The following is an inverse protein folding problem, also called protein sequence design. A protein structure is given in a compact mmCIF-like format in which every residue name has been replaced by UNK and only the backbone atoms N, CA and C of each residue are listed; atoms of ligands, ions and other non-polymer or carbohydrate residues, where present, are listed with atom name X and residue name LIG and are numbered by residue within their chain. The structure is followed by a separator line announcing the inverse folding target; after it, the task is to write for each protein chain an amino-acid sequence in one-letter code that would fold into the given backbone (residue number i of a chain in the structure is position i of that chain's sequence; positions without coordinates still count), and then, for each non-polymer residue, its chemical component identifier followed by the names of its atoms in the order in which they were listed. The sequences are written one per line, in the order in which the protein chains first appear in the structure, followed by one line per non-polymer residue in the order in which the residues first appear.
data_IF_253193804119
#
_entry.id   IF_253193804119
#
_cell.length_a   1.000
_cell.length_b   1.000
_cell.length_c   1.000
_cell.angle_alpha   90.00
_cell.angle_beta   90.00
_cell.angle_gamma   90.00
#
_symmetry.space_group_name_H-M   'P 1'
#
loop_
_entity.id
_entity.type
_entity.pdbx_description
1 polymer ?
#
# COMPACT_ATOMS: atom_id res chain seq x y z
N UNK A 1 -12.13 -44.35 -103.35
CA UNK A 1 -12.91 -44.47 -101.94
C UNK A 1 -11.11 -43.99 -101.10
N UNK A 2 -10.27 -42.62 -100.66
CA UNK A 2 -9.90 -42.55 -99.36
C UNK A 2 -10.26 -42.89 -97.83
N UNK A 3 -9.92 -43.74 -97.34
CA UNK A 3 -9.83 -43.67 -95.99
C UNK A 3 -9.13 -42.81 -95.00
N UNK A 4 -10.39 -42.47 -93.93
CA UNK A 4 -10.16 -40.96 -93.10
C UNK A 4 -8.81 -41.80 -91.76
N UNK A 5 -8.03 -40.37 -91.45
CA UNK A 5 -7.02 -40.89 -90.64
C UNK A 5 -7.82 -40.76 -89.30
N UNK A 6 -7.82 -41.61 -88.05
CA UNK A 6 -8.49 -42.13 -86.67
C UNK A 6 -7.22 -40.61 -85.78
N UNK A 7 -8.23 -39.50 -85.04
CA UNK A 7 -7.62 -38.91 -84.23
C UNK A 7 -7.66 -39.69 -83.31
N UNK A 8 -5.67 -38.71 -83.02
CA UNK A 8 -4.96 -38.82 -81.59
C UNK A 8 -5.73 -38.55 -80.51
N UNK A 9 -5.83 -39.36 -79.54
CA UNK A 9 -6.08 -39.41 -78.35
C UNK A 9 -5.13 -38.80 -77.48
N UNK A 10 -5.86 -37.70 -76.80
CA UNK A 10 -5.56 -36.54 -76.15
C UNK A 10 -4.99 -37.11 -74.93
N UNK A 11 -4.00 -36.52 -74.45
CA UNK A 11 -3.09 -36.89 -73.50
C UNK A 11 -4.03 -36.59 -72.00
N UNK A 12 -3.64 -37.54 -70.97
CA UNK A 12 -4.79 -37.28 -69.69
C UNK A 12 -4.02 -36.39 -68.94
N UNK A 13 -4.28 -35.01 -68.65
CA UNK A 13 -3.78 -34.30 -67.94
C UNK A 13 -3.15 -34.78 -66.20
N UNK A 14 -1.94 -34.54 -65.68
CA UNK A 14 -1.47 -34.68 -65.16
C UNK A 14 -2.13 -33.86 -63.54
N UNK A 15 -2.67 -35.15 -62.49
CA UNK A 15 -2.92 -34.96 -61.15
C UNK A 15 -2.14 -33.37 -60.31
N UNK A 16 -2.80 -32.44 -60.69
CA UNK A 16 -2.33 -31.71 -59.47
C UNK A 16 -1.77 -32.07 -58.25
N UNK A 17 -0.56 -31.78 -57.76
CA UNK A 17 0.38 -32.00 -56.31
C UNK A 17 -0.68 -31.49 -55.24
N UNK A 18 -0.76 -32.39 -54.42
CA UNK A 18 -1.74 -32.16 -52.99
C UNK A 18 -0.98 -30.70 -52.03
N UNK A 19 -1.35 -29.79 -51.91
CA UNK A 19 -0.32 -28.70 -51.37
C UNK A 19 0.22 -29.65 -49.77
N UNK A 20 1.39 -29.19 -49.33
CA UNK A 20 1.93 -29.47 -47.91
C UNK A 20 0.79 -28.75 -46.99
N UNK A 21 0.52 -29.57 -46.15
CA UNK A 21 -0.19 -28.79 -44.97
C UNK A 21 0.89 -28.62 -44.06
N UNK A 22 0.43 -27.10 -43.50
CA UNK A 22 1.33 -26.09 -42.91
C UNK A 22 1.46 -26.64 -41.45
N UNK A 23 2.91 -26.49 -41.54
CA UNK A 23 3.52 -26.55 -40.42
C UNK A 23 2.53 -26.00 -39.03
N UNK A 24 1.67 -26.71 -38.13
CA UNK A 24 1.40 -26.12 -37.28
C UNK A 24 2.21 -25.35 -36.12
N UNK A 25 1.98 -23.91 -36.10
CA UNK A 25 2.71 -22.90 -35.32
C UNK A 25 3.24 -23.44 -33.77
N UNK A 26 4.35 -23.44 -33.94
CA UNK A 26 4.96 -23.99 -32.17
C UNK A 26 4.20 -22.86 -31.21
N UNK A 27 3.29 -24.28 -30.58
CA UNK A 27 2.83 -23.50 -28.71
C UNK A 27 3.73 -21.91 -28.77
N UNK A 28 3.03 -21.23 -28.05
CA UNK A 28 3.74 -20.09 -27.59
C UNK A 28 4.37 -20.87 -26.07
N UNK A 29 5.90 -20.68 -25.37
CA UNK A 29 6.25 -20.80 -25.19
C UNK A 29 5.16 -20.40 -23.50
N UNK A 30 5.12 -21.31 -22.93
CA UNK A 30 3.85 -20.99 -21.56
C UNK A 30 5.03 -20.76 -20.70
N UNK A 31 4.79 -20.08 -19.50
CA UNK A 31 5.64 -19.32 -18.35
C UNK A 31 4.86 -20.56 -17.94
N UNK A 32 5.83 -21.27 -17.31
CA UNK A 32 5.44 -22.33 -16.24
C UNK A 32 5.62 -21.77 -14.52
N UNK A 33 4.24 -21.20 -14.43
CA UNK A 33 3.90 -20.15 -12.89
C UNK A 33 3.95 -21.75 -12.30
N UNK A 34 4.92 -21.32 -11.33
CA UNK A 34 5.46 -22.11 -10.16
C UNK A 34 4.79 -21.77 -8.16
N UNK A 35 3.47 -21.59 -8.52
CA UNK A 35 3.01 -21.31 -7.30
C UNK A 35 1.50 -21.45 -6.09
N UNK A 36 1.54 -21.92 -5.23
CA UNK A 36 0.28 -22.12 -4.68
C UNK A 36 -0.44 -20.89 -4.64
N UNK A 37 -2.05 -21.30 -3.96
CA UNK A 37 -2.70 -19.98 -3.74
C UNK A 37 -2.14 -19.09 -2.60
N UNK A 38 -2.79 -17.60 -3.50
CA UNK A 38 -2.13 -16.55 -1.79
C UNK A 38 -0.42 -16.50 -2.24
N UNK A 39 0.16 -16.95 -3.26
CA UNK A 39 1.43 -16.41 -3.11
C UNK A 39 1.61 -15.10 -4.47
N UNK A 40 2.45 -14.70 -3.81
CA UNK A 40 3.05 -13.13 -4.98
C UNK A 40 4.55 -14.16 -6.26
N UNK A 41 3.68 -13.34 -6.92
CA UNK A 41 4.85 -14.27 -8.36
C UNK A 41 5.86 -12.76 -7.99
N UNK A 42 7.00 -13.71 -8.54
CA UNK A 42 8.33 -12.96 -8.57
C UNK A 42 8.84 -13.48 -10.08
N UNK A 43 9.51 -12.74 -10.45
CA UNK A 43 10.60 -12.90 -11.87
C UNK A 43 12.18 -13.77 -10.89
N UNK A 44 12.47 -14.67 -11.56
CA UNK A 44 13.39 -14.86 -10.11
C UNK A 44 14.52 -15.39 -11.50
N UNK A 45 15.71 -15.09 -11.44
CA UNK A 45 17.02 -15.60 -12.24
C UNK A 45 16.92 -14.74 -13.86
N UNK A 46 18.14 -15.63 -14.51
CA UNK A 46 18.08 -14.68 -16.04
C UNK A 46 17.37 -14.78 -17.04
N UNK A 47 16.85 -15.88 -16.53
CA UNK A 47 15.81 -16.67 -17.41
C UNK A 47 14.30 -16.65 -16.67
N UNK A 48 13.45 -15.22 -17.34
CA UNK A 48 12.46 -14.82 -15.99
C UNK A 48 11.26 -16.17 -16.13
N UNK A 49 11.52 -16.98 -14.85
CA UNK A 49 10.45 -17.67 -14.26
C UNK A 49 9.78 -17.34 -13.26
N UNK A 50 8.35 -17.12 -13.58
CA UNK A 50 7.64 -16.99 -12.40
C UNK A 50 7.23 -17.87 -11.57
N UNK A 51 7.65 -17.53 -10.15
CA UNK A 51 7.70 -18.42 -8.55
C UNK A 51 6.88 -17.28 -8.18
N UNK A 52 6.57 -18.27 -6.81
CA UNK A 52 5.59 -18.27 -5.63
C UNK A 52 6.66 -18.12 -4.95
N UNK A 53 6.93 -17.42 -3.19
CA UNK A 53 6.88 -17.47 -2.30
C UNK A 53 6.47 -17.52 -1.09
N UNK A 54 6.51 -18.97 -0.59
CA UNK A 54 6.26 -19.26 1.04
C UNK A 54 5.96 -17.91 1.56
N UNK A 55 6.95 -17.33 2.03
CA UNK A 55 6.99 -16.10 3.17
C UNK A 55 6.86 -14.76 2.26
N UNK A 56 6.04 -14.63 0.84
CA UNK A 56 5.63 -13.34 0.38
C UNK A 56 4.03 -13.75 0.01
N UNK A 57 3.19 -13.54 0.87
CA UNK A 57 1.72 -13.97 0.42
C UNK A 57 0.48 -12.96 0.72
N UNK A 58 -0.28 -12.91 -0.33
CA UNK A 58 -1.64 -12.32 -0.45
C UNK A 58 -2.62 -12.89 0.00
N UNK A 59 -3.57 -12.21 0.70
CA UNK A 59 -4.81 -12.73 1.11
C UNK A 59 -5.84 -11.57 1.01
N UNK A 60 -6.36 -12.11 -0.09
CA UNK A 60 -7.93 -11.15 -0.68
C UNK A 60 -8.88 -11.34 0.11
N UNK A 61 -9.19 -12.04 0.98
CA UNK A 61 -10.43 -11.85 1.88
C UNK A 61 -10.04 -10.70 2.58
N UNK A 62 -9.20 -10.42 3.39
CA UNK A 62 -8.48 -9.37 3.83
C UNK A 62 -7.06 -8.38 3.69
N UNK A 63 -7.07 -8.07 2.10
CA UNK A 63 -6.76 -7.69 1.68
C UNK A 63 -4.89 -7.19 2.17
N UNK A 64 -4.61 -8.21 2.60
CA UNK A 64 -3.37 -8.15 3.63
C UNK A 64 -1.86 -9.00 2.92
N UNK A 65 -1.11 -7.88 2.50
CA UNK A 65 0.26 -9.06 2.42
C UNK A 65 1.01 -9.33 3.20
N UNK A 66 1.47 -10.40 3.34
CA UNK A 66 2.32 -11.25 4.02
C UNK A 66 3.74 -11.10 3.62
N UNK A 67 4.92 -10.64 4.16
CA UNK A 67 6.38 -10.47 4.25
C UNK A 67 6.95 -11.10 5.40
N UNK A 68 8.33 -12.02 5.36
CA UNK A 68 9.30 -11.47 6.20
C UNK A 68 9.80 -10.63 6.86
N UNK A 69 10.25 -10.02 5.84
CA UNK A 69 11.50 -8.60 5.72
C UNK A 69 10.57 -7.57 4.73
N UNK A 70 10.17 -6.34 4.92
CA UNK A 70 9.96 -5.14 4.44
C UNK A 70 10.76 -4.70 4.39
N UNK A 71 11.87 -4.27 3.58
CA UNK A 71 13.06 -3.42 3.25
C UNK A 71 12.35 -2.26 2.89
N UNK A 72 12.25 -0.75 2.95
CA UNK A 72 11.90 0.42 2.15
C UNK A 72 12.25 1.85 2.73
N UNK A 73 12.89 2.43 2.10
CA UNK A 73 13.24 4.03 1.83
C UNK A 73 12.82 4.47 2.54
N UNK A 74 11.05 4.56 2.17
CA UNK A 74 9.75 4.89 2.89
C UNK A 74 8.42 4.52 3.11
N UNK A 75 8.54 4.31 4.21
CA UNK A 75 7.02 3.42 4.82
C UNK A 75 5.82 4.76 5.47
N UNK A 76 4.81 4.92 4.54
CA UNK A 76 3.48 5.78 4.61
C UNK A 76 2.87 5.32 4.89
N UNK A 77 1.31 5.64 5.19
CA UNK A 77 0.16 5.38 4.43
C UNK A 77 -0.83 6.42 3.67
N UNK A 78 -1.48 5.90 2.66
CA UNK A 78 -2.01 7.40 1.94
C UNK A 78 -3.24 7.25 1.84
N UNK A 79 -4.10 8.06 1.79
CA UNK A 79 -5.71 7.82 1.90
C UNK A 79 -6.54 8.84 0.89
N UNK A 80 -7.37 8.92 1.03
CA UNK A 80 -8.42 9.96 0.50
C UNK A 80 -8.78 10.82 1.01
N UNK A 81 -8.51 12.12 1.26
CA UNK A 81 -9.06 12.91 2.15
C UNK A 81 -10.20 13.03 2.23
N UNK A 82 -10.97 13.46 3.23
CA UNK A 82 -12.26 13.26 3.58
C UNK A 82 -12.78 14.58 2.97
N UNK A 83 -12.34 15.70 3.73
CA UNK A 83 -12.38 17.20 3.55
C UNK A 83 -12.31 18.24 2.07
N UNK A 84 -11.22 17.66 1.13
CA UNK A 84 -10.61 18.11 0.17
C UNK A 84 -10.55 17.50 -0.72
N UNK A 85 -11.46 17.41 -1.73
CA UNK A 85 -12.08 16.84 -3.13
C UNK A 85 -10.31 16.94 -4.32
N UNK A 86 -10.27 15.45 -4.32
CA UNK A 86 -8.97 15.40 -5.21
C UNK A 86 -7.53 15.59 -4.38
N UNK A 87 -7.83 15.46 -3.53
CA UNK A 87 -6.36 15.60 -2.14
C UNK A 87 -6.27 14.23 -1.56
N UNK A 88 -5.18 13.73 -1.35
CA UNK A 88 -4.50 11.95 -0.32
C UNK A 88 -4.02 13.30 0.87
N UNK A 89 -4.69 11.97 1.86
CA UNK A 89 -3.30 12.60 3.33
C UNK A 89 -2.70 11.62 3.26
N UNK A 90 -1.30 11.71 3.18
CA UNK A 90 -0.03 10.92 3.71
C UNK A 90 0.88 11.38 4.70
N UNK A 91 1.00 10.36 5.52
CA UNK A 91 1.75 10.60 6.51
C UNK A 91 2.65 9.16 6.26
N UNK A 92 3.86 9.25 7.41
CA UNK A 92 4.90 7.92 7.69
C UNK A 92 4.18 7.59 8.72
N UNK A 93 4.31 6.20 8.75
CA UNK A 93 4.13 5.36 9.60
C UNK A 93 4.93 4.84 10.63
N UNK A 94 3.96 5.11 12.09
CA UNK A 94 4.90 5.22 13.38
C UNK A 94 4.31 3.75 13.91
N UNK A 95 5.75 2.98 14.18
CA UNK A 95 5.75 1.69 14.73
C UNK A 95 5.41 1.71 15.77
N UNK A 96 4.08 1.19 16.58
CA UNK A 96 4.00 1.27 17.74
C UNK A 96 2.91 -0.01 18.04
N UNK A 97 1.95 -0.08 19.15
CA UNK A 97 1.12 -0.99 19.70
C UNK A 97 0.14 -0.42 19.21
N UNK A 98 -0.29 0.71 18.23
CA UNK A 98 -1.35 1.10 18.23
C UNK A 98 -1.15 2.02 16.68
N UNK A 99 -2.37 2.19 16.08
CA UNK A 99 -2.09 2.78 14.68
C UNK A 99 -2.23 4.76 15.15
N UNK A 100 -1.29 5.02 15.31
CA UNK A 100 -0.81 6.42 15.65
C UNK A 100 -0.67 7.76 14.83
N UNK A 101 -0.86 8.70 15.65
CA UNK A 101 -0.42 9.56 14.24
C UNK A 101 0.37 10.78 14.95
N UNK A 102 1.19 11.80 14.59
CA UNK A 102 1.58 12.67 15.82
C UNK A 102 2.12 14.23 14.80
N UNK A 103 1.98 15.06 15.53
CA UNK A 103 2.11 16.48 15.17
C UNK A 103 3.04 17.03 16.77
N UNK A 104 4.13 17.85 15.71
CA UNK A 104 5.22 18.71 16.44
C UNK A 104 5.27 19.62 16.46
N UNK A 105 5.34 20.86 17.39
CA UNK A 105 5.89 22.77 17.48
C UNK A 105 6.42 22.99 18.31
N UNK A 106 5.81 24.25 18.31
CA UNK A 106 6.62 25.41 18.98
C UNK A 106 5.56 26.14 19.49
N UNK A 107 4.98 26.51 20.82
CA UNK A 107 4.09 27.80 21.24
C UNK A 107 5.09 28.37 21.88
N UNK A 108 4.74 29.95 21.41
CA UNK A 108 5.13 30.96 22.29
C UNK A 108 4.49 32.19 22.57
N UNK A 109 4.27 33.04 23.73
CA UNK A 109 2.59 33.49 24.07
C UNK A 109 1.39 33.36 23.55
N UNK A 110 1.05 32.24 23.15
CA UNK A 110 -0.49 31.20 23.07
C UNK A 110 -0.34 30.47 24.19
N UNK A 111 -1.14 30.24 24.39
CA UNK A 111 -1.66 29.20 25.57
C UNK A 111 -2.14 27.78 24.82
N UNK A 112 -2.44 27.68 23.30
CA UNK A 112 -3.63 26.91 22.66
C UNK A 112 -2.83 26.22 21.57
N UNK A 113 -2.42 25.09 21.35
CA UNK A 113 -2.41 24.16 20.36
C UNK A 113 -3.28 24.00 19.32
N UNK A 114 -3.65 24.64 18.45
CA UNK A 114 -4.57 23.89 16.98
C UNK A 114 -3.72 22.78 16.36
N UNK A 115 -5.06 21.62 16.61
CA UNK A 115 -4.67 20.39 15.94
C UNK A 115 -4.79 20.22 14.28
N UNK A 116 -4.00 19.56 13.63
CA UNK A 116 -4.77 19.92 12.07
C UNK A 116 -6.20 19.33 11.93
N UNK A 117 -6.81 20.21 10.95
CA UNK A 117 -7.93 20.12 10.91
C UNK A 117 -8.39 18.52 10.47
N UNK A 118 -7.50 17.82 9.62
CA UNK A 118 -7.90 16.33 9.40
C UNK A 118 -8.23 15.35 10.54
N UNK A 119 -7.92 15.97 12.01
CA UNK A 119 -7.77 15.40 13.21
C UNK A 119 -9.30 14.97 13.18
N UNK A 120 -10.29 15.88 12.85
CA UNK A 120 -11.36 15.79 13.25
C UNK A 120 -11.95 14.27 13.03
N UNK A 121 -11.70 14.15 11.58
CA UNK A 121 -11.99 12.66 11.19
C UNK A 121 -11.14 11.37 11.70
N UNK A 122 -9.75 11.68 11.26
CA UNK A 122 -8.87 10.58 11.26
C UNK A 122 -8.74 10.32 12.59
N UNK A 123 -8.50 10.99 14.08
CA UNK A 123 -8.14 10.78 15.63
C UNK A 123 -8.89 10.40 16.31
N UNK A 124 -8.81 9.93 17.17
CA UNK A 124 -10.07 9.43 18.24
C UNK A 124 -9.34 10.62 19.35
N UNK A 125 -10.50 12.31 19.69
CA UNK A 125 -10.17 12.53 20.70
C UNK A 125 -9.50 12.34 22.13
N UNK A 126 -10.37 11.17 22.35
CA UNK A 126 -10.08 10.69 24.09
C UNK A 126 -8.67 9.88 24.12
N UNK A 127 -8.09 9.67 23.01
CA UNK A 127 -6.50 9.18 22.89
C UNK A 127 -5.44 9.94 22.77
N UNK A 128 -6.09 11.44 22.97
CA UNK A 128 -5.02 12.50 21.82
C UNK A 128 -4.03 12.47 23.48
N UNK A 129 -2.33 12.69 23.47
CA UNK A 129 -2.03 12.81 24.56
C UNK A 129 -0.47 13.58 24.14
N UNK A 130 -0.01 14.46 25.41
CA UNK A 130 0.85 15.43 24.91
C UNK A 130 1.83 15.92 25.90
N UNK A 131 3.34 15.85 25.10
CA UNK A 131 4.18 16.30 25.65
C UNK A 131 4.38 17.17 25.65
N UNK A 132 5.02 18.22 26.44
CA UNK A 132 5.33 19.44 26.87
C UNK A 132 7.25 19.74 27.34
N UNK A 133 7.89 20.59 26.82
CA UNK A 133 9.13 20.88 26.75
C UNK A 133 9.58 22.03 27.06
N UNK A 134 9.09 22.63 28.04
CA UNK A 134 9.50 24.54 28.27
C UNK A 134 10.97 24.77 27.83
N UNK A 135 10.88 25.96 26.97
CA UNK A 135 12.19 26.58 26.29
C UNK A 135 12.98 27.65 26.97
N UNK A 136 13.79 27.77 27.54
CA UNK A 136 14.64 28.99 27.85
C UNK A 136 15.16 28.74 29.79
N UNK A 137 14.28 28.51 30.42
CA UNK A 137 14.03 28.11 31.62
C UNK A 137 12.96 26.98 32.22
N UNK A 138 12.91 26.81 33.57
CA UNK A 138 12.19 25.56 33.92
C UNK A 138 11.13 26.19 34.62
N UNK A 139 9.65 25.31 33.73
CA UNK A 139 8.63 26.21 33.88
C UNK A 139 7.65 25.06 34.11
N UNK A 140 6.65 25.22 35.33
CA UNK A 140 5.52 23.81 35.38
C UNK A 140 4.47 24.53 34.63
N UNK A 141 4.52 23.44 33.53
CA UNK A 141 3.32 23.50 32.42
C UNK A 141 2.76 22.04 32.38
N UNK A 142 1.24 22.32 32.15
CA UNK A 142 0.37 21.25 32.05
C UNK A 142 -0.64 21.57 31.28
N UNK A 143 -1.35 20.47 30.60
CA UNK A 143 -2.52 20.70 29.63
C UNK A 143 -3.55 20.59 30.48
N UNK A 144 -4.07 21.93 30.60
CA UNK A 144 -5.15 22.36 30.99
C UNK A 144 -6.58 21.30 30.64
N UNK A 145 -6.66 21.14 29.18
CA UNK A 145 -7.97 20.42 28.70
C UNK A 145 -7.78 20.60 27.58
N UNK A 146 -7.81 19.23 26.55
CA UNK A 146 -8.09 19.02 25.59
C UNK A 146 -9.69 19.04 24.67
N UNK A 147 -9.91 20.16 24.35
CA UNK A 147 -11.62 20.24 23.96
C UNK A 147 -11.50 20.65 22.36
N UNK A 148 -12.38 19.66 21.57
CA UNK A 148 -12.42 20.56 20.09
C UNK A 148 -11.67 20.40 19.16
N UNK A 149 -10.79 19.28 19.31
CA UNK A 149 -9.35 19.04 18.61
C UNK A 149 -8.40 20.06 19.00
N UNK A 150 -8.37 20.69 20.07
CA UNK A 150 -7.33 21.64 20.57
C UNK A 150 -7.03 22.05 22.14
N UNK A 151 -5.85 21.53 22.24
CA UNK A 151 -4.82 21.70 23.15
C UNK A 151 -4.73 22.47 24.47
N UNK A 152 -5.22 22.91 25.28
CA UNK A 152 -5.01 24.39 26.10
C UNK A 152 -3.76 23.88 27.10
N UNK A 153 -2.62 24.78 26.96
CA UNK A 153 -1.61 24.74 27.57
C UNK A 153 -1.80 25.91 28.79
N UNK A 154 -1.55 25.23 30.30
CA UNK A 154 -1.10 26.83 30.76
C UNK A 154 0.09 26.43 31.82
N UNK A 155 0.56 27.35 32.82
CA UNK A 155 1.52 27.56 32.99
C UNK A 155 1.42 28.15 34.95
N UNK A 156 2.28 27.55 35.45
CA UNK A 156 1.86 28.11 37.01
C UNK A 156 2.10 29.43 37.31
N UNK A 157 3.56 29.94 36.62
CA UNK A 157 4.04 31.04 36.67
C UNK A 157 4.88 31.99 35.39
N UNK A 158 4.31 32.81 34.86
CA UNK A 158 5.03 33.34 33.66
C UNK A 158 4.24 33.01 32.37
N UNK A 159 5.16 33.00 31.59
CA UNK A 159 4.28 32.92 30.37
C UNK A 159 4.55 31.31 29.49
N UNK A 160 3.76 30.90 28.45
CA UNK A 160 4.02 29.69 28.11
C UNK A 160 5.14 29.67 26.34
N UNK A 161 6.07 29.04 26.85
CA UNK A 161 7.08 28.76 25.56
C UNK A 161 7.51 27.36 26.07
N UNK A 162 7.03 26.88 24.85
CA UNK A 162 7.50 24.90 24.96
C UNK A 162 7.48 24.33 23.51
N UNK A 163 8.15 23.51 23.36
CA UNK A 163 8.18 22.80 22.10
C UNK A 163 7.01 21.74 23.41
N UNK A 164 6.04 21.04 21.82
CA UNK A 164 5.10 19.83 22.01
C UNK A 164 5.22 18.83 21.05
N UNK A 165 4.99 17.96 21.45
CA UNK A 165 3.89 16.93 20.76
C UNK A 165 3.20 16.25 21.35
N UNK A 166 2.30 16.05 20.37
CA UNK A 166 1.05 15.48 20.46
C UNK A 166 0.80 14.31 19.96
N UNK A 167 0.66 13.44 20.34
CA UNK A 167 -0.10 11.75 19.81
C UNK A 167 -1.66 11.37 19.85
N UNK A 168 -1.79 11.05 19.09
CA UNK A 168 -3.13 10.45 18.58
C UNK A 168 -3.79 9.02 18.10
N UNK A 169 -4.71 7.90 18.61
CA UNK A 169 -4.82 7.46 17.55
C UNK A 169 -5.61 7.08 16.61
N UNK A 170 -5.65 6.56 15.65
CA UNK A 170 -6.67 6.66 14.42
C UNK A 170 -7.64 5.91 14.63
N UNK A 171 -9.02 6.44 14.24
CA UNK A 171 -10.40 5.94 14.76
C UNK A 171 -11.09 5.38 13.25
N UNK A 172 -10.00 5.84 12.05
CA UNK A 172 -10.89 5.83 10.74
C UNK A 172 -10.52 3.84 9.82
N UNK A 173 -9.71 3.52 10.91
CA UNK A 173 -9.38 2.31 10.78
C UNK A 173 -9.83 1.24 12.41
N UNK A 174 -9.43 0.06 12.01
CA UNK A 174 -9.73 -0.64 13.43
C UNK A 174 -8.55 -0.78 13.99
N UNK A 175 -8.54 -1.16 15.89
CA UNK A 175 -7.35 -1.47 16.60
C UNK A 175 -6.78 -2.43 16.42
N UNK A 176 -5.55 -2.50 15.84
CA UNK A 176 -4.17 -3.72 15.66
C UNK A 176 -4.54 -4.69 16.86
N UNK A 177 -4.67 -5.91 16.96
CA UNK A 177 -4.27 -7.02 17.68
C UNK A 177 -2.71 -7.23 17.46
N UNK A 178 -2.23 -6.99 19.10
CA UNK A 178 -0.75 -6.81 19.24
C UNK A 178 -0.33 -8.44 19.52
N UNK A 179 -1.02 -8.57 19.88
CA UNK A 179 -0.94 -10.29 20.57
C UNK A 179 -1.75 -11.66 19.36
N UNK A 180 -1.13 -12.57 19.15
CA UNK A 180 -1.43 -13.70 18.06
C UNK A 180 -1.14 -14.96 18.61
N UNK A 181 -1.96 -16.08 19.11
CA UNK A 181 -1.11 -17.18 19.25
C UNK A 181 -0.80 -18.13 18.18
N UNK A 182 0.50 -18.90 18.31
CA UNK A 182 1.05 -19.40 17.31
C UNK A 182 -0.10 -20.09 16.74
N UNK A 183 0.24 -20.09 14.87
CA UNK A 183 -0.56 -21.33 14.54
C UNK A 183 0.31 -22.51 14.58
N UNK A 184 0.14 -23.83 15.83
CA UNK A 184 0.19 -24.96 15.79
C UNK A 184 -0.41 -25.37 14.16
#
# INVERSE_FOLDING_TARGET
GSSGSSGSSGTSGSSGSSGSSGTSGSSGTSVALSASNGQVLYASGSTPVAKGDAGMTYDEATDTLTVGTLNGTVKNFRIPHQTLEGFDLVYSSLEGPEIGVYVRGKIELDNTIELPEHWLWLVDEETITVSLTPIGKFSKMYVEKIENYKVYVNVEIGIVNCHFVVYGERKDVGKIKIEYKEKV
#
